data_IF_404105910021
#
_entry.id   IF_404105910021
#
_cell.length_a   1.000
_cell.length_b   1.000
_cell.length_c   1.000
_cell.angle_alpha   90.00
_cell.angle_beta   90.00
_cell.angle_gamma   90.00
#
_symmetry.space_group_name_H-M   'P 1'
#
loop_
_entity.id
_entity.type
_entity.pdbx_description
1 polymer ?
#
# COMPACT_ATOMS: atom_id res chain seq x y z
N UNK A 1 2.74 75.89 -3.42
CA UNK A 1 3.42 74.78 -4.03
C UNK A 1 3.30 73.61 -2.66
N UNK A 2 2.83 72.96 -3.99
CA UNK A 2 3.29 71.19 -3.12
C UNK A 2 1.82 70.63 -2.37
N UNK A 3 1.07 69.99 -2.72
CA UNK A 3 0.63 68.73 -2.65
C UNK A 3 1.22 67.83 -1.60
N UNK A 4 0.04 67.16 -1.21
CA UNK A 4 -0.60 65.81 -0.18
C UNK A 4 -2.03 65.57 -0.14
N UNK A 5 -2.81 64.71 -0.97
CA UNK A 5 -3.05 63.62 -1.36
C UNK A 5 -3.87 62.48 -1.05
N UNK A 6 -4.66 62.77 -1.60
CA UNK A 6 -6.35 62.06 -1.69
C UNK A 6 -6.15 60.60 -1.66
N UNK A 7 -6.69 59.92 -0.49
CA UNK A 7 -6.53 58.81 -0.18
C UNK A 7 -8.12 58.30 -0.32
N UNK A 8 -7.96 57.45 -1.57
CA UNK A 8 -8.34 56.21 -2.29
C UNK A 8 -8.57 55.41 -1.38
N UNK A 9 -9.49 54.72 -0.98
CA UNK A 9 -9.88 53.56 -0.47
C UNK A 9 -10.51 52.33 -1.19
N UNK A 10 -9.28 51.36 -1.77
CA UNK A 10 -9.78 50.57 -2.49
C UNK A 10 -10.33 49.02 -1.96
N UNK A 11 -11.35 48.89 -1.43
CA UNK A 11 -11.93 47.78 -1.23
C UNK A 11 -11.70 46.24 -1.67
N UNK A 12 -10.81 45.82 -0.87
CA UNK A 12 -10.08 44.74 -1.62
C UNK A 12 -11.38 43.07 -1.06
N UNK A 13 -11.51 42.61 -1.83
CA UNK A 13 -12.38 41.70 -1.78
C UNK A 13 -11.61 40.40 -1.77
N UNK A 14 -11.11 39.52 -0.69
CA UNK A 14 -10.99 38.67 -0.78
C UNK A 14 -11.45 37.44 -1.18
N UNK A 15 -11.61 37.67 -2.40
CA UNK A 15 -12.01 35.77 -3.19
C UNK A 15 -10.72 34.90 -2.30
N UNK A 16 -11.35 34.55 -1.04
CA UNK A 16 -11.05 32.92 -1.05
C UNK A 16 -11.66 31.96 -1.78
N UNK A 17 -10.36 31.94 -2.91
CA UNK A 17 -10.46 30.47 -3.72
C UNK A 17 -10.86 29.70 -2.58
N UNK A 18 -12.07 28.57 -2.18
CA UNK A 18 -12.33 26.73 -1.70
C UNK A 18 -11.62 26.42 -2.79
N UNK A 19 -10.19 25.91 -2.68
CA UNK A 19 -9.73 24.61 -3.00
C UNK A 19 -10.89 23.57 -2.23
N UNK A 20 -11.66 23.06 -2.98
CA UNK A 20 -12.24 22.15 -2.74
C UNK A 20 -11.66 20.56 -2.76
N UNK A 21 -11.28 20.21 -1.34
CA UNK A 21 -10.16 19.19 -1.04
C UNK A 21 -11.65 17.88 -1.74
N UNK A 22 -10.81 17.39 -2.73
CA UNK A 22 -11.76 16.00 -3.05
C UNK A 22 -12.26 14.85 -1.45
N UNK A 23 -13.20 14.79 -1.47
CA UNK A 23 -14.06 14.02 -0.64
C UNK A 23 -13.05 12.88 -0.48
N UNK A 24 -12.35 12.37 0.50
CA UNK A 24 -11.52 11.92 1.49
C UNK A 24 -12.68 10.32 1.28
N UNK A 25 -11.66 8.86 1.03
CA UNK A 25 -12.41 7.57 1.47
C UNK A 25 -13.22 7.59 2.40
N UNK A 26 -12.45 7.59 3.56
CA UNK A 26 -13.53 7.94 4.97
C UNK A 26 -14.39 8.58 5.09
N UNK A 27 -14.34 10.08 3.95
CA UNK A 27 -15.44 10.94 4.16
C UNK A 27 -16.90 10.47 3.49
N UNK A 28 -15.89 9.76 1.96
CA UNK A 28 -17.38 8.90 1.21
C UNK A 28 -17.89 7.81 2.43
N UNK A 29 -17.11 7.40 2.80
CA UNK A 29 -18.08 6.23 4.22
C UNK A 29 -19.28 7.04 4.54
N UNK A 30 -18.73 7.76 5.24
CA UNK A 30 -19.87 8.39 6.58
C UNK A 30 -20.97 9.28 5.67
N UNK A 31 -20.77 9.78 4.44
CA UNK A 31 -21.60 10.11 3.91
C UNK A 31 -22.69 9.12 3.63
N UNK A 32 -22.12 7.77 2.69
CA UNK A 32 -22.87 6.97 2.28
C UNK A 32 -23.61 6.38 3.81
N UNK A 33 -23.15 6.14 4.71
CA UNK A 33 -23.86 5.69 6.16
C UNK A 33 -24.62 6.57 6.46
N UNK A 34 -24.73 8.05 6.50
CA UNK A 34 -25.59 9.16 6.87
C UNK A 34 -26.61 9.15 6.17
N UNK A 35 -26.22 8.55 4.60
CA UNK A 35 -27.77 8.39 3.94
C UNK A 35 -28.55 6.83 3.93
N UNK A 36 -27.56 6.41 4.58
CA UNK A 36 -28.17 4.63 4.77
C UNK A 36 -28.78 4.83 5.89
N UNK A 37 -29.08 5.65 7.26
CA UNK A 37 -29.42 5.34 8.42
C UNK A 37 -30.68 6.79 8.04
N UNK A 38 -30.70 7.82 7.07
CA UNK A 38 -31.95 8.29 7.08
C UNK A 38 -33.31 7.38 6.36
N UNK A 39 -33.68 7.42 7.37
CA UNK A 39 -35.14 6.71 7.39
C UNK A 39 -36.23 7.05 7.08
N UNK A 40 -36.19 8.64 6.57
CA UNK A 40 -37.42 9.46 6.48
C UNK A 40 -38.15 9.17 4.85
N UNK A 41 -39.64 9.15 5.30
CA UNK A 41 -40.38 8.34 4.19
C UNK A 41 -40.56 9.41 3.15
N UNK A 42 -39.62 10.42 3.41
CA UNK A 42 -39.65 11.98 1.86
C UNK A 42 -38.71 12.70 2.92
N UNK A 43 -38.00 13.37 1.17
CA UNK A 43 -36.91 14.54 1.16
C UNK A 43 -37.80 15.60 1.25
N UNK A 44 -36.55 16.61 1.43
CA UNK A 44 -36.90 17.99 2.20
C UNK A 44 -38.08 18.72 0.36
N UNK A 45 -38.79 19.29 0.68
CA UNK A 45 -40.36 19.56 0.00
C UNK A 45 -40.81 18.51 -0.55
N UNK A 46 -40.94 17.46 -0.27
CA UNK A 46 -41.69 15.98 -0.22
C UNK A 46 -41.45 15.51 -1.68
N UNK A 47 -40.08 15.65 -1.58
CA UNK A 47 -39.74 15.04 -3.19
C UNK A 47 -38.95 13.55 -2.42
N UNK A 48 -39.35 12.66 -3.67
CA UNK A 48 -39.21 11.12 -3.68
C UNK A 48 -37.91 10.86 -3.08
N UNK A 49 -37.86 9.95 -1.73
CA UNK A 49 -37.02 9.26 -0.80
C UNK A 49 -35.78 9.00 -1.22
N UNK A 50 -35.41 8.59 -2.95
CA UNK A 50 -34.47 7.94 -3.09
C UNK A 50 -33.75 9.35 -3.50
N UNK A 51 -34.05 10.71 -3.60
CA UNK A 51 -32.85 11.64 -3.46
C UNK A 51 -32.54 12.16 -2.69
N UNK A 52 -32.35 11.62 -1.64
CA UNK A 52 -31.19 11.88 0.16
C UNK A 52 -30.91 10.83 0.41
N UNK A 53 -31.83 9.49 0.43
CA UNK A 53 -32.19 9.17 1.52
C UNK A 53 -31.84 7.52 1.22
N UNK A 54 -30.94 6.78 1.60
CA UNK A 54 -30.17 5.58 0.81
C UNK A 54 -29.06 5.47 -0.06
N UNK A 55 -28.54 4.06 -0.18
CA UNK A 55 -27.55 3.89 -0.92
C UNK A 55 -28.33 2.91 -2.46
N UNK A 56 -28.05 3.88 -3.60
CA UNK A 56 -27.84 2.90 -4.87
C UNK A 56 -26.65 2.06 -5.06
N UNK A 57 -26.75 1.11 -4.93
CA UNK A 57 -25.38 -0.03 -5.26
C UNK A 57 -26.39 -1.02 -6.40
N UNK A 58 -25.11 -0.88 -7.33
CA UNK A 58 -24.43 -1.90 -8.37
C UNK A 58 -23.70 -3.16 -8.19
N UNK A 59 -24.13 -4.45 -8.35
CA UNK A 59 -22.70 -4.89 -8.77
C UNK A 59 -21.77 -4.90 -9.29
N UNK A 60 -20.46 -4.86 -9.59
CA UNK A 60 -19.73 -5.34 -11.04
C UNK A 60 -20.29 -6.64 -11.96
N UNK A 61 -20.72 -7.09 -12.79
CA UNK A 61 -21.17 -7.87 -13.75
C UNK A 61 -20.66 -8.21 -14.85
N UNK A 62 -19.24 -7.52 -15.08
CA UNK A 62 -18.76 -7.21 -16.29
C UNK A 62 -18.10 -8.69 -16.29
N UNK A 63 -17.90 -8.83 -17.55
CA UNK A 63 -16.92 -10.08 -17.80
C UNK A 63 -15.48 -9.80 -17.34
N UNK A 64 -14.79 -10.75 -17.55
CA UNK A 64 -13.38 -10.68 -16.77
C UNK A 64 -12.41 -9.43 -17.64
N UNK A 65 -12.88 -8.84 -18.86
CA UNK A 65 -12.44 -7.54 -19.68
C UNK A 65 -13.56 -6.37 -18.96
N UNK A 66 -14.40 -6.63 -18.42
CA UNK A 66 -15.49 -5.68 -19.24
C UNK A 66 -15.00 -4.46 -17.69
N UNK A 67 -15.46 -3.05 -18.39
CA UNK A 67 -15.58 -1.83 -17.59
C UNK A 67 -16.88 -1.79 -16.48
N UNK A 68 -16.58 -1.88 -15.14
CA UNK A 68 -18.15 -2.12 -14.16
C UNK A 68 -19.01 -1.13 -15.03
N UNK A 69 -18.76 0.48 -15.28
CA UNK A 69 -19.49 1.29 -15.81
C UNK A 69 -20.48 1.42 -16.96
N UNK A 70 -19.95 0.28 -18.08
CA UNK A 70 -20.47 -0.48 -18.61
C UNK A 70 -22.57 -0.91 -18.13
N UNK A 71 -23.42 -0.13 -19.69
CA UNK A 71 -24.67 -0.51 -19.16
C UNK A 71 -24.75 -2.56 -19.95
N UNK A 72 -25.49 -2.96 -18.68
CA UNK A 72 -25.76 -4.49 -18.81
C UNK A 72 -26.40 -4.69 -20.11
N UNK A 73 -26.52 -5.45 -20.95
CA UNK A 73 -27.75 -6.10 -22.05
C UNK A 73 -28.63 -5.99 -21.74
N UNK A 74 -29.51 -6.32 -20.39
CA UNK A 74 -30.61 -5.78 -20.26
C UNK A 74 -31.11 -4.53 -20.10
N UNK A 75 -30.21 -3.44 -19.33
CA UNK A 75 -30.00 -2.13 -19.64
C UNK A 75 -30.28 -1.21 -21.29
N UNK A 76 -29.63 -1.68 -22.00
CA UNK A 76 -29.39 -1.42 -23.29
C UNK A 76 -30.84 -1.91 -23.72
N UNK A 77 -31.39 -3.19 -23.47
CA UNK A 77 -32.71 -3.23 -24.10
C UNK A 77 -33.93 -2.36 -23.46
N UNK A 78 -33.77 -2.07 -22.30
CA UNK A 78 -35.11 -1.43 -21.36
C UNK A 78 -34.89 -0.05 -21.36
N UNK A 79 -33.82 0.67 -21.19
CA UNK A 79 -33.21 2.01 -20.97
C UNK A 79 -33.35 2.33 -19.68
N UNK A 80 -33.06 1.26 -18.69
CA UNK A 80 -32.89 1.46 -17.00
C UNK A 80 -32.09 0.44 -16.84
N UNK A 81 -31.35 1.00 -15.69
CA UNK A 81 -30.28 -0.30 -15.41
C UNK A 81 -30.84 -0.11 -13.51
N UNK A 82 -30.36 -1.49 -13.28
CA UNK A 82 -31.41 -1.71 -12.16
C UNK A 82 -30.35 -1.63 -10.59
N UNK A 83 -30.82 -1.20 -10.05
CA UNK A 83 -29.48 -0.46 -8.46
C UNK A 83 -30.43 -1.08 -7.42
N UNK A 84 -29.64 -1.93 -6.46
CA UNK A 84 -30.15 -2.58 -5.01
C UNK A 84 -29.93 -1.35 -4.17
N UNK A 85 -31.26 -1.13 -3.91
CA UNK A 85 -31.51 0.26 -2.90
C UNK A 85 -31.44 -0.01 -0.88
N UNK A 86 -30.54 0.53 -0.87
CA UNK A 86 -29.98 0.14 0.36
C UNK A 86 -30.25 1.25 1.62
N UNK A 87 -31.25 0.87 3.00
CA UNK A 87 -31.35 1.14 3.60
C UNK A 87 -31.24 0.69 5.20
N UNK A 88 -31.27 1.39 6.13
CA UNK A 88 -31.07 1.05 7.82
C UNK A 88 -32.75 0.06 8.07
N UNK A 89 -33.62 0.78 7.35
CA UNK A 89 -34.88 0.10 8.10
C UNK A 89 -35.64 -0.69 7.18
N UNK A 90 -35.04 -1.39 5.82
CA UNK A 90 -35.03 -2.17 5.20
C UNK A 90 -34.30 -3.40 4.72
N UNK A 91 -35.21 -4.72 4.57
CA UNK A 91 -34.48 -5.69 4.49
C UNK A 91 -33.34 -5.87 3.69
N UNK A 92 -32.19 -6.62 4.21
CA UNK A 92 -31.00 -6.26 2.95
C UNK A 92 -31.30 -7.18 2.32
N UNK A 93 -30.46 -7.13 1.18
CA UNK A 93 -30.31 -7.87 -0.43
C UNK A 93 -29.33 -8.45 0.24
N UNK A 94 -28.90 -9.19 1.21
CA UNK A 94 -27.98 -9.93 1.87
C UNK A 94 -27.50 -11.13 0.68
N UNK A 95 -26.12 -11.03 0.10
CA UNK A 95 -25.77 -12.24 -0.88
C UNK A 95 -25.58 -12.46 -2.11
N UNK A 96 -26.19 -10.68 -2.64
CA UNK A 96 -25.86 -10.60 -4.09
C UNK A 96 -25.06 -9.55 -4.21
N UNK A 97 -24.41 -9.12 -3.44
CA UNK A 97 -22.95 -7.91 -3.45
C UNK A 97 -22.27 -8.35 -3.14
N UNK A 98 -21.37 -8.88 -3.94
CA UNK A 98 -19.88 -9.44 -3.69
C UNK A 98 -18.85 -8.12 -3.73
N UNK A 99 -18.76 -7.41 -4.81
CA UNK A 99 -18.10 -5.91 -5.55
C UNK A 99 -18.94 -4.83 -6.64
N UNK A 100 -18.80 -4.26 -6.43
CA UNK A 100 -19.31 -3.33 -7.13
C UNK A 100 -19.23 -1.61 -6.92
N UNK A 101 -20.31 -0.92 -7.20
CA UNK A 101 -20.58 0.78 -7.46
C UNK A 101 -21.31 1.33 -6.32
N UNK A 102 -21.55 2.68 -6.43
CA UNK A 102 -22.31 3.02 -5.57
C UNK A 102 -22.31 4.63 -6.17
N UNK A 103 -23.83 5.32 -6.46
CA UNK A 103 -24.07 6.07 -6.84
C UNK A 103 -23.91 7.23 -5.65
N UNK A 104 -23.22 9.07 -6.31
CA UNK A 104 -24.20 10.00 -5.53
C UNK A 104 -25.58 9.84 -5.30
N UNK A 105 -26.46 10.43 -4.71
CA UNK A 105 -27.59 11.34 -4.13
C UNK A 105 -27.62 11.95 -5.58
N UNK A 106 -29.32 11.98 -5.62
CA UNK A 106 -29.32 13.15 -7.25
C UNK A 106 -29.47 14.55 -6.93
N UNK A 107 -29.47 14.67 -5.59
CA UNK A 107 -29.36 16.32 -5.29
C UNK A 107 -27.45 16.69 -5.24
N UNK A 108 -26.63 15.71 -5.24
CA UNK A 108 -25.26 15.74 -5.10
C UNK A 108 -24.70 15.67 -6.91
N UNK A 109 -25.69 14.55 -7.02
CA UNK A 109 -25.31 14.13 -9.12
C UNK A 109 -25.54 15.86 -10.02
N UNK A 110 -26.82 16.22 -9.51
CA UNK A 110 -27.21 17.05 -10.02
C UNK A 110 -26.26 18.49 -9.83
N UNK A 111 -25.57 18.53 -8.20
CA UNK A 111 -24.67 19.93 -8.59
C UNK A 111 -23.28 19.78 -8.81
N UNK A 112 -23.08 18.55 -9.36
CA UNK A 112 -22.12 17.95 -9.87
C UNK A 112 -21.67 18.18 -11.08
N UNK A 113 -23.65 18.44 -11.48
CA UNK A 113 -23.32 18.34 -13.29
C UNK A 113 -23.96 16.83 -13.99
N UNK A 114 -23.94 16.10 -13.33
CA UNK A 114 -23.96 14.32 -13.68
C UNK A 114 -25.24 13.83 -13.42
N UNK A 115 -25.75 13.74 -14.59
CA UNK A 115 -27.07 13.26 -14.64
C UNK A 115 -27.39 11.84 -13.62
N UNK A 116 -28.24 11.79 -13.16
CA UNK A 116 -28.82 10.94 -12.25
C UNK A 116 -30.87 11.09 -12.12
N UNK A 117 -31.27 10.06 -13.30
CA UNK A 117 -32.51 10.27 -12.98
C UNK A 117 -33.23 8.81 -12.62
N UNK A 118 -33.79 8.52 -12.21
CA UNK A 118 -34.36 7.29 -11.15
C UNK A 118 -35.99 7.03 -11.55
N UNK A 119 -36.39 6.46 -12.64
CA UNK A 119 -37.47 6.28 -13.29
C UNK A 119 -38.51 5.84 -11.83
N UNK A 120 -38.30 5.00 -11.75
CA UNK A 120 -38.85 4.00 -10.58
C UNK A 120 -38.04 3.59 -9.36
N UNK A 121 -38.92 3.41 -7.90
CA UNK A 121 -38.07 3.08 -6.90
C UNK A 121 -39.02 2.16 -6.23
N UNK A 122 -38.43 1.23 -5.52
CA UNK A 122 -39.52 -0.01 -4.69
C UNK A 122 -38.69 -0.07 -3.50
N UNK A 123 -38.54 -0.81 -2.34
CA UNK A 123 -38.64 -0.75 -1.05
C UNK A 123 -36.98 -1.59 -1.59
N UNK A 124 -36.94 -2.12 -1.66
CA UNK A 124 -35.39 -2.91 -2.47
C UNK A 124 -34.55 -2.67 -3.70
N UNK A 125 -35.61 -1.56 -4.84
CA UNK A 125 -34.54 -1.24 -5.66
C UNK A 125 -34.55 -0.30 -6.61
N UNK A 126 -34.11 0.14 -6.84
CA UNK A 126 -34.58 1.28 -8.21
C UNK A 126 -33.79 1.16 -9.43
N UNK A 127 -34.68 1.82 -10.29
CA UNK A 127 -34.41 1.81 -11.64
C UNK A 127 -33.89 2.89 -12.26
N UNK A 128 -32.50 3.27 -12.36
CA UNK A 128 -32.03 4.71 -13.05
C UNK A 128 -32.07 4.45 -14.84
N UNK A 129 -32.57 5.48 -15.32
CA UNK A 129 -32.34 5.86 -16.99
C UNK A 129 -30.48 5.44 -17.10
N UNK A 130 -30.44 5.11 -17.94
CA UNK A 130 -29.43 5.09 -19.23
C UNK A 130 -28.70 5.97 -19.00
N UNK A 131 -27.28 5.82 -18.85
CA UNK A 131 -26.50 7.06 -18.92
C UNK A 131 -25.73 6.63 -20.06
N UNK A 132 -24.67 7.70 -21.15
CA UNK A 132 -23.37 7.37 -21.28
C UNK A 132 -22.66 6.95 -20.97
N UNK A 133 -22.72 5.71 -21.18
CA UNK A 133 -21.46 4.81 -20.76
C UNK A 133 -20.22 4.77 -21.57
N UNK A 134 -19.66 5.91 -22.33
CA UNK A 134 -18.57 6.06 -23.27
C UNK A 134 -17.70 7.58 -22.56
N UNK A 135 -18.43 7.94 -21.78
CA UNK A 135 -18.16 9.08 -20.48
C UNK A 135 -18.08 8.83 -19.00
N UNK A 136 -17.27 7.87 -18.57
CA UNK A 136 -17.57 7.43 -17.01
C UNK A 136 -17.44 8.44 -16.17
N UNK A 137 -16.32 9.52 -16.31
CA UNK A 137 -16.58 11.09 -15.72
C UNK A 137 -17.83 11.56 -15.51
N UNK A 138 -18.63 11.37 -16.46
CA UNK A 138 -20.16 11.75 -16.51
C UNK A 138 -21.05 11.05 -15.48
N UNK A 139 -20.98 9.70 -15.38
CA UNK A 139 -21.43 9.15 -13.97
C UNK A 139 -21.38 9.49 -13.07
N UNK A 140 -22.29 9.50 -11.89
CA UNK A 140 -22.73 9.88 -10.57
C UNK A 140 -21.76 9.01 -9.89
N UNK A 141 -20.53 8.81 -9.98
CA UNK A 141 -20.30 7.37 -9.26
C UNK A 141 -19.41 7.94 -7.97
N UNK A 142 -19.37 7.10 -7.22
CA UNK A 142 -19.07 7.86 -6.00
C UNK A 142 -18.12 7.38 -5.46
N UNK A 143 -18.00 5.62 -5.46
CA UNK A 143 -17.18 4.83 -4.63
C UNK A 143 -17.38 3.34 -5.14
N UNK A 144 -16.34 2.33 -5.45
CA UNK A 144 -16.40 0.79 -5.54
C UNK A 144 -16.47 0.65 -3.78
N UNK A 145 -17.02 -0.89 -3.73
CA UNK A 145 -17.17 -1.19 -2.80
C UNK A 145 -16.49 -3.40 -3.16
N UNK A 146 -16.16 -3.77 -1.83
CA UNK A 146 -16.30 -5.34 -1.78
C UNK A 146 -17.03 -5.69 -0.62
N UNK A 147 -17.30 -7.18 -0.42
CA UNK A 147 -18.26 -7.77 0.35
C UNK A 147 -17.51 -8.44 1.22
N UNK A 148 -16.53 -7.68 2.97
CA UNK A 148 -16.14 -8.63 3.09
C UNK A 148 -16.26 -10.40 3.61
N UNK A 149 -17.67 -10.73 3.59
CA UNK A 149 -18.10 -11.98 3.53
C UNK A 149 -18.14 -12.63 2.82
N UNK A 150 -17.16 -12.32 1.83
CA UNK A 150 -17.35 -13.08 0.39
C UNK A 150 -15.59 -12.70 -0.01
N UNK A 151 -14.87 -14.37 -0.01
CA UNK A 151 -13.55 -14.60 -0.09
C UNK A 151 -12.79 -13.68 -1.78
N UNK A 152 -12.25 -13.03 -1.64
CA UNK A 152 -11.21 -12.54 -3.16
C UNK A 152 -12.09 -11.08 -3.78
N UNK A 153 -13.13 -10.78 -2.99
CA UNK A 153 -14.55 -9.13 -3.79
C UNK A 153 -13.00 -8.70 -4.03
N UNK A 154 -12.42 -8.22 -2.94
CA UNK A 154 -10.95 -7.11 -2.93
C UNK A 154 -10.40 -6.79 -3.99
N UNK A 155 -9.70 -7.87 -4.51
CA UNK A 155 -9.54 -8.39 -5.90
C UNK A 155 -10.37 -7.73 -6.80
N UNK A 156 -11.37 -8.46 -7.32
CA UNK A 156 -12.42 -7.25 -8.33
C UNK A 156 -12.57 -5.70 -8.03
N UNK A 157 -12.53 -5.76 -6.82
CA UNK A 157 -13.11 -3.85 -6.88
C UNK A 157 -11.51 -3.38 -7.24
N UNK A 158 -10.43 -3.63 -7.00
CA UNK A 158 -8.93 -3.23 -6.75
C UNK A 158 -8.80 -3.37 -8.52
N UNK A 159 -9.45 -3.99 -9.29
CA UNK A 159 -9.70 -4.09 -11.28
C UNK A 159 -10.19 -3.13 -11.40
N UNK A 160 -11.58 -3.05 -10.39
CA UNK A 160 -12.77 -2.23 -10.87
C UNK A 160 -11.70 -1.00 -10.91
N UNK A 161 -11.54 -0.11 -9.62
CA UNK A 161 -10.33 0.64 -9.38
C UNK A 161 -9.41 1.26 -10.67
N UNK A 162 -8.96 0.01 -10.53
CA UNK A 162 -7.57 0.30 -11.63
C UNK A 162 -8.01 0.82 -13.02
N UNK A 163 -9.11 -0.18 -13.41
CA UNK A 163 -9.73 0.29 -14.90
C UNK A 163 -10.39 1.92 -15.07
N UNK A 164 -11.27 2.39 -14.23
CA UNK A 164 -11.11 3.75 -13.87
C UNK A 164 -9.98 4.73 -13.84
N UNK A 165 -9.71 4.38 -13.32
CA UNK A 165 -8.03 4.88 -12.97
C UNK A 165 -7.15 4.88 -14.66
N UNK A 166 -6.96 3.99 -15.12
CA UNK A 166 -6.99 4.14 -16.67
C UNK A 166 -7.20 5.16 -17.22
N UNK A 167 -8.78 4.69 -17.32
CA UNK A 167 -10.01 5.28 -18.22
C UNK A 167 -9.60 6.91 -17.59
N UNK A 168 -9.89 7.84 -16.73
CA UNK A 168 -10.02 8.83 -16.71
C UNK A 168 -8.91 9.47 -16.12
N UNK A 169 -8.11 8.90 -15.43
CA UNK A 169 -6.99 9.34 -14.23
C UNK A 169 -7.38 9.81 -13.23
N UNK A 170 -8.79 9.66 -12.43
CA UNK A 170 -9.20 9.53 -11.44
C UNK A 170 -9.14 8.21 -10.25
N UNK A 171 -9.14 8.70 -9.16
CA UNK A 171 -9.38 7.32 -8.26
C UNK A 171 -10.67 7.21 -7.33
N UNK A 172 -11.04 6.10 -7.63
CA UNK A 172 -12.57 5.73 -6.83
C UNK A 172 -12.27 5.50 -5.56
N UNK A 173 -12.39 5.88 -4.43
CA UNK A 173 -11.82 4.75 -2.98
C UNK A 173 -12.89 3.59 -3.35
N UNK A 174 -12.62 2.29 -2.64
CA UNK A 174 -12.84 1.23 -2.21
C UNK A 174 -13.37 1.37 -1.04
N UNK A 175 -14.50 0.82 -0.86
CA UNK A 175 -15.10 0.57 0.45
C UNK A 175 -15.42 -0.83 1.11
N UNK A 176 -15.79 -0.91 2.30
CA UNK A 176 -16.15 -2.48 2.98
C UNK A 176 -17.24 -2.24 2.97
N UNK A 177 -18.52 -3.34 2.40
CA UNK A 177 -19.31 -3.72 2.57
C UNK A 177 -19.58 -4.26 3.98
N UNK A 178 -20.08 -4.61 4.94
CA UNK A 178 -20.04 -5.04 6.11
C UNK A 178 -21.49 -4.10 6.99
N UNK A 179 -22.54 -4.92 7.29
CA UNK A 179 -23.59 -4.51 7.93
C UNK A 179 -22.87 -4.78 9.47
N UNK A 180 -23.10 -3.42 10.38
CA UNK A 180 -23.21 -3.39 11.92
C UNK A 180 -24.10 -2.58 12.43
N UNK A 181 -24.65 -3.53 13.14
CA UNK A 181 -26.53 -2.95 13.71
C UNK A 181 -26.10 -1.87 15.05
N UNK A 182 -24.52 -2.57 15.71
CA UNK A 182 -24.40 -0.98 16.82
C UNK A 182 -23.87 0.00 16.43
N UNK A 183 -23.20 0.24 15.45
CA UNK A 183 -23.01 1.26 14.67
C UNK A 183 -23.70 2.25 13.71
N UNK A 184 -25.08 1.17 13.61
CA UNK A 184 -25.66 1.80 12.26
C UNK A 184 -25.18 1.98 10.88
N UNK A 185 -24.02 0.76 10.71
CA UNK A 185 -23.64 1.40 9.41
C UNK A 185 -23.86 0.30 8.52
N UNK A 186 -23.34 0.77 7.04
CA UNK A 186 -23.25 -0.54 6.19
C UNK A 186 -21.50 -0.81 5.46
N UNK A 187 -20.97 0.68 5.38
CA UNK A 187 -19.85 0.56 4.76
C UNK A 187 -18.38 1.11 5.65
N UNK A 188 -17.49 0.56 5.21
CA UNK A 188 -16.33 1.14 6.36
C UNK A 188 -15.28 1.52 5.13
N UNK A 189 -13.72 1.90 5.25
CA UNK A 189 -13.07 2.51 4.66
C UNK A 189 -11.53 1.53 5.49
N UNK A 190 -10.80 1.24 4.69
CA UNK A 190 -9.30 1.23 5.23
C UNK A 190 -8.29 1.13 3.68
N UNK A 191 -7.16 2.62 4.20
CA UNK A 191 -6.46 2.45 3.26
C UNK A 191 -5.00 2.08 3.08
N UNK A 192 -5.89 0.50 3.50
CA UNK A 192 -4.35 -0.26 2.83
C UNK A 192 -5.25 -1.26 2.01
N UNK A 193 -6.50 -0.93 1.97
CA UNK A 193 -7.27 -1.61 0.51
C UNK A 193 -7.21 -1.12 -0.72
N UNK A 194 -6.77 0.44 -1.14
CA UNK A 194 -6.45 1.09 -1.83
C UNK A 194 -5.50 0.74 -2.70
N UNK A 195 -5.47 1.03 -3.94
CA UNK A 195 -4.11 0.34 -5.00
C UNK A 195 -3.60 1.61 -4.73
N UNK A 196 -3.74 2.92 -4.60
CA UNK A 196 -3.10 4.25 -4.65
C UNK A 196 -2.56 4.55 -3.17
N UNK A 197 -2.57 3.28 -2.28
CA UNK A 197 -1.36 3.55 -1.24
C UNK A 197 0.08 3.10 -1.64
N UNK A 198 0.25 2.21 -2.43
CA UNK A 198 1.47 2.09 -2.84
C UNK A 198 2.51 3.12 -3.31
N UNK A 199 1.68 4.07 -3.41
CA UNK A 199 2.35 5.54 -3.76
C UNK A 199 3.11 6.27 -2.44
N UNK A 200 2.00 6.05 -1.52
CA UNK A 200 2.33 6.24 -0.03
C UNK A 200 3.62 5.29 0.52
N UNK A 201 3.19 4.15 0.38
CA UNK A 201 4.41 3.30 0.52
C UNK A 201 6.19 3.44 -0.07
N UNK A 202 5.97 4.07 -1.21
CA UNK A 202 7.09 4.33 -2.67
C UNK A 202 7.70 5.57 -1.58
N UNK A 203 6.67 6.25 -1.41
CA UNK A 203 7.35 7.80 -0.78
C UNK A 203 8.01 7.95 0.74
N UNK A 204 7.53 6.77 1.62
CA UNK A 204 8.00 6.12 2.86
C UNK A 204 9.08 5.82 2.52
N UNK A 205 9.14 4.95 1.56
CA UNK A 205 10.66 4.16 1.58
C UNK A 205 11.98 4.67 1.33
N UNK A 206 11.49 5.96 0.21
CA UNK A 206 12.58 7.20 -0.31
C UNK A 206 12.68 8.00 1.10
N UNK A 207 11.98 8.28 1.42
CA UNK A 207 12.27 9.08 2.66
C UNK A 207 13.27 8.56 3.66
N UNK A 208 12.60 7.19 4.08
CA UNK A 208 14.05 6.47 5.03
C UNK A 208 15.10 5.90 4.06
N UNK A 209 15.46 5.92 3.06
CA UNK A 209 16.43 5.41 1.93
C UNK A 209 17.30 6.90 2.27
N UNK A 210 16.54 8.22 2.13
CA UNK A 210 17.57 9.43 2.29
C UNK A 210 18.38 9.96 3.59
N UNK A 211 17.62 9.34 4.70
CA UNK A 211 17.40 9.85 5.88
C UNK A 211 19.16 8.88 6.56
N UNK A 212 19.64 10.02 6.98
CA UNK A 212 21.64 9.05 7.34
C UNK A 212 21.60 9.01 8.39
N UNK A 213 20.26 9.82 9.39
CA UNK A 213 20.58 9.66 10.58
C UNK A 213 20.96 9.15 11.36
N UNK A 214 22.34 8.79 12.09
CA UNK A 214 23.27 7.71 12.25
C UNK A 214 22.36 7.12 13.72
N UNK A 215 21.44 7.54 14.22
CA UNK A 215 20.73 7.20 15.72
C UNK A 215 19.20 8.02 15.24
N UNK A 216 18.24 7.10 15.92
CA UNK A 216 16.46 7.43 15.67
C UNK A 216 16.67 9.06 16.84
N UNK A 217 15.52 9.43 16.75
CA UNK A 217 15.12 10.47 17.85
C UNK A 217 15.21 9.91 19.36
N UNK A 218 14.99 8.37 19.70
CA UNK A 218 15.28 7.98 21.27
C UNK A 218 16.22 7.38 21.04
N UNK A 219 17.40 7.73 20.56
CA UNK A 219 19.08 7.26 20.80
C UNK A 219 18.87 5.81 20.32
N UNK A 220 18.03 5.05 19.92
CA UNK A 220 17.80 3.61 18.69
C UNK A 220 19.02 3.68 17.88
N UNK A 221 19.42 2.44 17.54
CA UNK A 221 20.42 2.48 16.47
C UNK A 221 19.52 2.94 14.76
N UNK A 222 20.08 3.15 13.60
CA UNK A 222 19.58 3.71 12.93
C UNK A 222 17.57 2.86 12.09
N UNK A 223 18.53 1.49 11.90
CA UNK A 223 17.79 0.73 11.60
C UNK A 223 15.85 0.45 12.08
N UNK A 224 16.46 1.18 13.10
CA UNK A 224 14.78 1.31 14.20
C UNK A 224 14.12 2.11 13.56
N UNK A 225 14.51 3.43 12.60
CA UNK A 225 13.65 4.47 12.16
C UNK A 225 14.22 5.03 10.33
N UNK A 226 15.41 4.67 9.94
CA UNK A 226 15.51 4.73 9.04
C UNK A 226 16.11 3.43 7.83
N UNK A 227 16.33 3.78 6.79
CA UNK A 227 16.99 2.77 5.71
C UNK A 227 16.00 1.98 5.72
N UNK A 228 15.88 1.16 4.68
CA UNK A 228 15.07 0.24 4.05
C UNK A 228 15.57 -1.48 4.17
N UNK A 229 14.93 -1.97 5.11
CA UNK A 229 15.68 -3.09 4.85
C UNK A 229 14.55 -4.23 3.91
N UNK A 230 15.21 -4.79 3.09
CA UNK A 230 15.15 -5.70 2.09
C UNK A 230 15.67 -7.08 1.80
N UNK A 231 14.79 -7.88 1.42
CA UNK A 231 15.07 -9.32 1.68
C UNK A 231 14.72 -10.14 0.39
N UNK A 232 15.38 -10.63 -0.17
CA UNK A 232 15.40 -11.04 -1.83
C UNK A 232 15.57 -12.38 -1.76
N UNK A 233 14.11 -13.51 -2.66
CA UNK A 233 13.66 -14.57 -2.19
C UNK A 233 13.47 -14.68 -3.60
N UNK A 234 13.82 -16.29 -3.14
CA UNK A 234 13.05 -17.18 -4.83
C UNK A 234 11.21 -17.30 -4.74
N UNK A 235 10.46 -17.28 -5.33
CA UNK A 235 8.87 -17.77 -5.30
C UNK A 235 8.91 -19.60 -5.80
N UNK A 236 8.41 -20.22 -5.04
CA UNK A 236 7.93 -21.44 -5.17
C UNK A 236 6.28 -21.98 -4.88
N UNK A 237 5.76 -22.82 -5.37
CA UNK A 237 4.57 -23.60 -4.81
C UNK A 237 4.72 -24.33 -3.58
N UNK A 238 5.86 -24.61 -3.27
CA UNK A 238 6.47 -25.66 -1.98
C UNK A 238 6.64 -24.91 -0.88
N UNK A 239 6.61 -23.55 -0.60
CA UNK A 239 6.54 -22.67 0.17
C UNK A 239 6.69 -21.62 -0.20
N UNK A 240 5.96 -20.45 1.03
CA UNK A 240 6.21 -18.82 0.86
C UNK A 240 7.37 -18.20 1.50
N UNK A 241 7.85 -17.28 0.16
CA UNK A 241 8.60 -16.11 0.28
C UNK A 241 8.70 -15.95 1.46
N UNK A 242 8.33 -15.76 1.94
CA UNK A 242 8.28 -14.78 3.76
C UNK A 242 8.73 -16.13 4.82
N UNK A 243 8.90 -17.14 4.61
CA UNK A 243 9.11 -18.27 5.60
C UNK A 243 10.35 -18.41 5.44
N UNK A 244 11.02 -18.00 6.71
CA UNK A 244 12.44 -18.86 6.84
C UNK A 244 13.00 -19.74 6.23
N UNK A 245 13.43 -20.08 5.71
CA UNK A 245 14.37 -21.59 5.38
C UNK A 245 14.85 -22.84 6.42
N UNK A 246 14.89 -23.53 5.66
CA UNK A 246 14.87 -24.70 7.13
C UNK A 246 16.57 -24.27 7.65
N UNK A 247 17.51 -23.91 6.68
CA UNK A 247 18.99 -23.04 7.14
C UNK A 247 19.01 -21.95 7.78
N UNK A 248 17.91 -21.22 7.84
CA UNK A 248 17.70 -19.70 8.31
C UNK A 248 17.44 -19.86 9.61
N UNK A 249 16.68 -21.26 9.89
CA UNK A 249 15.92 -21.52 11.11
C UNK A 249 16.86 -22.25 12.15
N UNK A 250 17.56 -23.18 11.28
CA UNK A 250 19.14 -23.64 12.27
C UNK A 250 19.91 -22.66 12.51
N UNK A 251 20.14 -21.74 11.68
CA UNK A 251 21.31 -20.67 12.05
C UNK A 251 20.68 -19.43 12.78
N UNK A 252 19.45 -19.78 13.56
CA UNK A 252 18.34 -18.47 13.98
C UNK A 252 18.98 -16.89 13.27
N UNK A 253 19.23 -17.09 11.37
CA UNK A 253 20.03 -16.04 10.82
C UNK A 253 18.83 -15.49 9.40
N UNK A 254 18.01 -14.98 9.11
CA UNK A 254 17.46 -14.48 7.33
C UNK A 254 18.49 -13.30 7.05
N UNK A 255 18.82 -13.34 6.01
CA UNK A 255 19.75 -12.41 5.40
C UNK A 255 18.83 -11.48 5.04
N UNK A 256 19.07 -10.09 5.08
CA UNK A 256 19.04 -8.50 4.53
C UNK A 256 19.74 -8.13 3.97
N UNK A 257 19.39 -6.98 3.13
CA UNK A 257 20.25 -5.88 3.23
C UNK A 257 19.71 -4.40 3.47
N UNK A 258 20.31 -3.45 4.06
CA UNK A 258 19.98 -2.20 4.54
C UNK A 258 20.09 -0.90 3.59
N UNK A 259 19.62 -0.68 2.58
CA UNK A 259 19.45 0.47 1.79
C UNK A 259 19.19 1.74 2.64
N UNK A 260 20.62 2.67 2.22
CA UNK A 260 20.19 3.96 2.71
C UNK A 260 21.26 4.79 1.85
N UNK A 261 21.22 5.96 1.68
CA UNK A 261 21.45 6.72 0.41
C UNK A 261 23.71 6.55 0.60
N UNK A 262 23.89 6.20 2.17
CA UNK A 262 25.63 6.38 2.54
C UNK A 262 25.72 4.80 2.76
N UNK A 263 25.07 3.99 2.80
CA UNK A 263 25.07 2.68 2.32
C UNK A 263 25.63 2.01 1.69
N UNK A 264 25.42 2.63 0.48
CA UNK A 264 26.18 2.59 -1.23
C UNK A 264 25.51 0.98 -1.39
N UNK A 265 24.92 0.68 -1.66
CA UNK A 265 24.06 -0.83 -1.84
C UNK A 265 23.89 -0.60 -3.36
N UNK A 266 24.21 -1.05 -4.44
CA UNK A 266 24.33 -0.62 -5.85
C UNK A 266 23.69 -1.86 -6.30
N UNK A 267 23.69 -2.72 -5.79
CA UNK A 267 23.07 -4.22 -6.59
C UNK A 267 22.02 -5.20 -5.35
N UNK A 268 21.17 -6.25 -5.92
CA UNK A 268 20.57 -7.34 -4.93
C UNK A 268 21.25 -8.28 -5.81
N UNK A 269 21.08 -9.62 -4.49
CA UNK A 269 21.59 -10.50 -5.18
C UNK A 269 19.98 -11.31 -5.55
N UNK A 270 18.76 -11.84 -5.62
CA UNK A 270 17.68 -11.76 -6.46
C UNK A 270 16.88 -10.95 -7.14
N UNK A 271 16.21 -11.37 -7.92
CA UNK A 271 15.35 -10.63 -8.75
C UNK A 271 14.51 -9.80 -7.75
N UNK A 272 13.17 -10.68 -7.08
CA UNK A 272 12.57 -10.49 -6.65
C UNK A 272 12.77 -10.73 -4.64
N UNK A 273 11.50 -9.82 -3.92
CA UNK A 273 11.38 -10.74 -2.72
C UNK A 273 10.36 -9.09 -1.75
N UNK A 274 10.69 -8.79 -0.67
CA UNK A 274 10.10 -8.26 -0.05
C UNK A 274 10.72 -6.99 0.60
N UNK A 275 10.60 -5.94 1.50
CA UNK A 275 10.40 -4.83 2.27
C UNK A 275 9.61 -5.23 3.68
N UNK A 276 10.48 -4.92 4.70
CA UNK A 276 9.86 -4.75 6.07
C UNK A 276 9.80 -3.31 6.41
N UNK A 277 8.61 -3.11 7.31
CA UNK A 277 9.12 -2.01 8.04
C UNK A 277 9.74 -1.67 9.10
N UNK A 278 10.74 -0.62 9.21
CA UNK A 278 11.34 -0.16 10.04
C UNK A 278 11.12 -0.61 11.59
N UNK A 279 12.33 -1.45 12.04
CA UNK A 279 11.77 -2.01 13.47
C UNK A 279 11.64 -1.10 14.27
N UNK A 280 11.32 0.30 14.68
CA UNK A 280 10.71 1.08 15.44
C UNK A 280 8.66 0.93 15.31
N UNK A 281 8.78 0.67 13.99
CA UNK A 281 6.94 -0.01 13.54
C UNK A 281 6.64 -0.94 14.40
N UNK A 282 5.32 -0.69 15.04
CA UNK A 282 4.24 -1.65 15.72
C UNK A 282 4.39 -2.71 14.53
N UNK A 283 4.28 -3.92 15.07
CA UNK A 283 4.12 -4.96 14.54
C UNK A 283 3.71 -6.37 15.24
N UNK A 284 2.76 -7.22 14.78
CA UNK A 284 2.04 -8.63 15.28
C UNK A 284 3.39 -9.19 15.72
N UNK A 285 4.63 -9.38 14.91
CA UNK A 285 5.60 -10.10 15.45
C UNK A 285 7.08 -9.65 14.81
N UNK A 286 7.11 -8.57 16.14
CA UNK A 286 8.53 -7.74 15.34
C UNK A 286 10.11 -8.40 15.10
N UNK A 287 9.96 -8.03 14.27
CA UNK A 287 11.56 -8.75 13.76
C UNK A 287 12.75 -8.57 14.13
N UNK A 288 13.84 -9.15 14.45
CA UNK A 288 14.90 -8.67 15.66
C UNK A 288 16.26 -8.88 14.75
N UNK A 289 17.08 -7.57 14.34
CA UNK A 289 18.15 -7.73 13.67
C UNK A 289 18.88 -8.53 14.96
N UNK A 290 20.01 -9.33 15.12
CA UNK A 290 20.83 -9.86 15.57
C UNK A 290 22.37 -8.84 15.31
N UNK A 291 22.86 -8.66 13.78
CA UNK A 291 23.76 -8.04 13.87
C UNK A 291 24.01 -7.59 12.11
N UNK A 292 24.92 -7.08 11.57
CA UNK A 292 25.65 -6.26 10.54
C UNK A 292 26.89 -6.70 9.94
N UNK A 293 26.69 -7.56 8.58
CA UNK A 293 27.94 -7.02 7.85
C UNK A 293 28.16 -6.50 7.15
N UNK A 294 29.02 -5.13 7.19
CA UNK A 294 29.23 -4.23 6.08
C UNK A 294 28.67 -5.13 4.41
N UNK A 295 29.44 -6.17 4.43
CA UNK A 295 29.41 -6.83 2.52
C UNK A 295 28.61 -8.05 2.93
N UNK A 296 28.63 -9.04 2.15
CA UNK A 296 27.89 -10.32 2.11
C UNK A 296 29.34 -11.35 3.08
N UNK A 297 28.54 -12.02 3.82
CA UNK A 297 29.38 -13.08 4.50
C UNK A 297 28.90 -14.02 4.44
N UNK A 298 28.44 -14.81 3.45
CA UNK A 298 27.81 -15.82 3.28
C UNK A 298 27.57 -17.15 4.23
N UNK A 299 26.28 -16.47 5.39
CA UNK A 299 25.95 -16.83 6.36
C UNK A 299 25.14 -17.88 6.70
N UNK A 300 24.88 -18.60 4.97
CA UNK A 300 23.89 -19.41 4.89
C UNK A 300 24.26 -20.58 5.21
N UNK A 301 24.01 -21.66 6.49
CA UNK A 301 23.97 -23.00 6.49
C UNK A 301 24.69 -23.19 7.95
N UNK A 302 25.44 -21.96 8.29
CA UNK A 302 25.97 -21.99 9.53
C UNK A 302 25.14 -22.15 11.02
N UNK A 303 25.61 -22.50 12.26
CA UNK A 303 24.71 -22.72 13.01
C UNK A 303 24.81 -21.43 13.78
N UNK A 304 25.41 -20.51 14.13
CA UNK A 304 25.07 -19.11 14.34
C UNK A 304 25.66 -18.23 13.16
N UNK A 305 24.34 -17.52 12.37
CA UNK A 305 24.76 -16.73 11.29
C UNK A 305 25.40 -15.58 11.91
N UNK A 306 25.51 -15.16 13.02
CA UNK A 306 26.29 -13.69 13.41
C UNK A 306 27.80 -13.90 13.69
N UNK A 307 27.76 -15.41 14.29
CA UNK A 307 29.11 -15.96 15.12
C UNK A 307 29.84 -16.74 14.19
N UNK A 308 29.40 -17.57 13.16
CA UNK A 308 30.27 -18.44 12.37
C UNK A 308 31.58 -18.21 12.00
N UNK A 309 31.76 -16.72 12.11
CA UNK A 309 33.09 -15.76 11.95
C UNK A 309 34.42 -15.52 13.04
N UNK A 310 33.44 -16.49 13.91
CA UNK A 310 34.15 -16.45 15.31
C UNK A 310 33.51 -15.71 16.39
N UNK A 311 33.44 -14.36 16.60
CA UNK A 311 33.18 -13.43 17.74
C UNK A 311 32.44 -12.20 17.21
N UNK A 312 31.71 -11.36 17.54
CA UNK A 312 31.45 -10.08 17.40
C UNK A 312 32.66 -9.53 16.79
N UNK A 313 32.69 -7.95 16.39
CA UNK A 313 33.89 -6.95 16.21
C UNK A 313 34.04 -6.25 17.49
N UNK A 314 32.97 -6.16 18.52
CA UNK A 314 33.22 -5.57 19.58
C UNK A 314 34.05 -6.56 20.75
N UNK A 315 33.61 -7.73 20.58
CA UNK A 315 34.03 -8.85 21.42
C UNK A 315 35.79 -9.14 21.18
N UNK A 316 35.75 -8.42 19.12
CA UNK A 316 37.51 -8.81 19.02
C UNK A 316 38.29 -7.14 18.95
N UNK A 317 37.38 -6.34 19.77
CA UNK A 317 38.30 -4.95 20.41
C UNK A 317 37.42 -3.95 18.98
N UNK A 318 36.74 -4.25 18.19
CA UNK A 318 36.75 -3.71 17.23
C UNK A 318 35.76 -3.05 17.18
N UNK A 319 36.41 -1.35 17.44
CA UNK A 319 35.10 0.02 17.83
C UNK A 319 34.77 0.83 16.91
N UNK A 320 35.61 0.89 15.70
CA UNK A 320 35.37 1.69 14.60
C UNK A 320 35.32 1.13 13.26
N UNK A 321 34.52 1.83 12.25
CA UNK A 321 35.44 1.99 11.10
C UNK A 321 36.72 1.57 10.39
N UNK A 322 37.31 2.23 10.91
CA UNK A 322 38.84 2.58 10.60
C UNK A 322 39.23 1.03 11.33
N UNK A 323 38.88 0.61 12.57
CA UNK A 323 39.47 -0.79 12.91
C UNK A 323 39.43 -1.32 12.14
N UNK A 324 37.94 -1.69 11.73
CA UNK A 324 37.72 -2.76 11.20
C UNK A 324 38.10 -3.00 9.38
N UNK A 325 38.79 -1.68 8.79
CA UNK A 325 38.97 -1.31 7.78
C UNK A 325 40.13 -1.54 7.72
N UNK A 326 41.32 -1.38 9.00
CA UNK A 326 42.68 -2.19 9.14
C UNK A 326 42.60 -3.41 9.15
N UNK A 327 41.74 -4.22 9.74
CA UNK A 327 41.89 -5.56 9.82
C UNK A 327 41.13 -6.21 8.59
N UNK A 328 40.57 -6.04 8.12
CA UNK A 328 39.49 -6.67 7.17
C UNK A 328 39.11 -5.97 5.73
N UNK A 329 40.09 -5.32 5.27
CA UNK A 329 39.73 -4.11 4.50
C UNK A 329 39.76 -5.07 3.00
N UNK A 330 40.95 -5.86 3.01
CA UNK A 330 40.96 -6.99 1.67
C UNK A 330 40.46 -8.12 2.10
N UNK A 331 39.33 -8.13 2.80
CA UNK A 331 39.14 -9.85 3.53
C UNK A 331 37.81 -10.07 4.03
N UNK A 332 36.65 -8.64 2.98
CA UNK A 332 35.87 -8.03 3.88
C UNK A 332 34.46 -9.36 4.19
N UNK A 333 34.12 -10.58 3.11
CA UNK A 333 33.77 -11.49 3.48
C UNK A 333 34.32 -12.54 4.86
N UNK A 334 35.45 -11.84 5.13
CA UNK A 334 35.89 -13.09 5.80
C UNK A 334 35.65 -11.98 7.91
N UNK A 335 34.89 -11.22 7.59
CA UNK A 335 34.92 -10.42 8.72
C UNK A 335 34.13 -10.67 9.83
N UNK A 336 34.24 -9.65 10.86
CA UNK A 336 33.32 -9.78 12.09
C UNK A 336 32.11 -9.45 11.57
N UNK A 337 30.89 -9.73 12.55
CA UNK A 337 29.76 -8.68 12.50
C UNK A 337 29.96 -7.68 13.54
N UNK A 338 29.31 -6.55 13.09
CA UNK A 338 29.06 -5.61 14.00
C UNK A 338 27.73 -5.78 14.90
N UNK A 339 27.54 -5.65 16.08
CA UNK A 339 26.24 -5.79 16.98
C UNK A 339 25.23 -4.46 17.10
N UNK A 340 24.40 -4.81 17.37
CA UNK A 340 22.88 -3.41 17.10
C UNK A 340 23.04 -2.69 17.38
N UNK A 341 23.96 -2.48 18.53
CA UNK A 341 24.16 -1.21 19.33
C UNK A 341 24.22 0.31 18.37
N UNK A 342 23.56 1.38 19.17
CA UNK A 342 24.22 2.04 18.14
C UNK A 342 25.27 2.66 17.08
N UNK A 343 26.24 2.49 18.04
CA UNK A 343 27.79 2.93 17.68
C UNK A 343 28.08 1.67 16.47
N UNK A 344 27.95 0.69 16.92
CA UNK A 344 28.48 -0.47 15.94
C UNK A 344 27.59 -0.65 14.74
N UNK A 345 26.65 -0.75 14.45
CA UNK A 345 25.77 -0.85 13.71
C UNK A 345 26.09 0.19 12.65
N UNK A 346 25.87 2.04 13.35
CA UNK A 346 26.64 3.13 12.05
C UNK A 346 28.02 2.87 11.86
N UNK A 347 29.00 2.39 12.42
CA UNK A 347 30.14 1.91 11.88
C UNK A 347 30.26 1.10 10.63
N UNK A 348 29.16 -0.03 10.63
CA UNK A 348 29.25 -1.01 9.71
C UNK A 348 28.53 -0.22 8.80
N UNK A 349 27.65 0.61 8.54
CA UNK A 349 27.24 1.40 7.20
C UNK A 349 28.84 2.00 7.30
N UNK A 350 29.67 3.49 7.97
CA UNK A 350 30.72 3.73 7.47
C UNK A 350 31.61 3.05 7.01
N UNK A 351 31.66 1.53 7.36
CA UNK A 351 32.77 0.55 6.53
C UNK A 351 32.28 0.96 4.72
N UNK A 352 30.93 0.80 4.60
CA UNK A 352 30.29 0.87 3.60
C UNK A 352 30.87 2.08 2.92
N UNK A 353 30.77 3.09 3.64
CA UNK A 353 30.73 4.73 2.73
C UNK A 353 31.86 5.02 2.62
N UNK A 354 33.32 4.60 3.12
CA UNK A 354 34.79 4.54 3.03
C UNK A 354 35.02 3.74 2.04
N UNK A 355 34.26 2.44 1.98
CA UNK A 355 34.76 1.62 0.86
C UNK A 355 33.52 0.89 -0.01
N UNK A 356 33.05 1.25 -1.05
CA UNK A 356 31.67 0.93 -1.76
C UNK A 356 31.96 -0.38 -2.93
N UNK A 357 33.28 -1.24 -2.51
CA UNK A 357 33.35 -1.76 -3.75
C UNK A 357 33.13 -3.20 -3.62
N UNK A 358 31.51 -3.09 -3.42
CA UNK A 358 30.79 -4.66 -3.00
C UNK A 358 29.20 -4.19 -3.38
N UNK A 359 28.30 -5.22 -4.13
CA UNK A 359 26.67 -4.93 -4.82
C UNK A 359 26.14 -4.36 -3.16
N UNK A 360 25.77 -5.68 -2.18
CA UNK A 360 25.28 -5.59 -1.03
C UNK A 360 26.33 -5.57 -0.10
N UNK A 361 25.23 -5.55 1.22
CA UNK A 361 25.50 -5.62 2.54
C UNK A 361 24.76 -6.87 2.98
N UNK A 362 25.26 -7.26 4.19
CA UNK A 362 24.44 -8.23 4.63
C UNK A 362 23.42 -8.05 6.23
N UNK A 363 22.74 -8.16 6.87
CA UNK A 363 21.97 -7.72 8.21
C UNK A 363 21.09 -9.12 8.51
N UNK A 364 21.59 -9.47 9.53
CA UNK A 364 20.82 -11.01 10.24
C UNK A 364 20.02 -10.83 10.75
N UNK A 365 18.82 -11.03 10.73
CA UNK A 365 17.64 -10.79 11.17
C UNK A 365 17.14 -12.59 12.37
N UNK A 366 16.96 -12.37 13.28
CA UNK A 366 16.31 -13.65 13.91
C UNK A 366 15.62 -14.31 13.00
N UNK A 367 15.24 -15.30 12.93
CA UNK A 367 14.05 -16.39 12.41
C UNK A 367 12.62 -16.52 13.01
N UNK A 368 11.91 -15.99 12.32
CA UNK A 368 10.53 -16.16 12.95
C UNK A 368 9.64 -17.27 12.65
N UNK A 369 8.91 -17.40 13.58
CA UNK A 369 8.02 -18.35 13.29
C UNK A 369 7.13 -19.00 11.99
N UNK A 370 7.18 -19.97 11.68
CA UNK A 370 6.91 -20.48 10.04
C UNK A 370 5.06 -20.35 9.89
N UNK A 371 4.94 -19.69 9.10
CA UNK A 371 3.29 -20.00 8.32
C UNK A 371 2.52 -18.97 9.10
N UNK A 372 3.16 -17.90 9.30
CA UNK A 372 2.66 -16.58 10.04
C UNK A 372 2.49 -15.04 9.62
N UNK A 373 1.93 -15.49 8.14
CA UNK A 373 2.53 -13.51 7.53
C UNK A 373 1.59 -12.89 7.83
N UNK A 374 0.67 -12.75 8.75
CA UNK A 374 -0.72 -11.83 9.07
C UNK A 374 0.59 -10.93 10.52
N UNK A 375 1.24 -11.70 11.13
CA UNK A 375 1.82 -10.88 12.11
C UNK A 375 3.21 -9.75 11.64
N UNK A 376 3.61 -10.48 10.26
CA UNK A 376 4.88 -10.19 9.50
C UNK A 376 5.14 -8.92 9.27
N UNK A 377 5.46 -7.28 9.69
CA UNK A 377 5.61 -6.29 9.17
C UNK A 377 6.07 -6.04 7.69
N UNK A 378 5.46 -7.19 6.44
CA UNK A 378 6.12 -6.67 5.39
C UNK A 378 5.17 -5.26 5.12
N UNK A 379 6.17 -4.93 4.31
CA UNK A 379 5.14 -3.13 3.48
C UNK A 379 4.89 -3.08 2.08
N UNK A 380 5.91 -4.26 1.35
CA UNK A 380 6.00 -4.10 0.04
C UNK A 380 6.28 -5.33 -0.50
N UNK A 381 5.87 -6.33 -1.89
CA UNK A 381 6.81 -6.29 -2.23
C UNK A 381 7.57 -6.27 -3.63
N UNK A 382 8.70 -6.67 -3.58
CA UNK A 382 9.52 -5.85 -4.88
C UNK A 382 10.30 -6.76 -5.80
N UNK A 383 10.35 -6.12 -7.20
CA UNK A 383 11.54 -6.64 -7.77
C UNK A 383 12.73 -5.78 -8.03
N UNK A 384 14.04 -6.20 -8.47
CA UNK A 384 15.02 -5.21 -8.59
C UNK A 384 15.28 -5.01 -10.36
N UNK A 385 15.45 -3.29 -10.88
CA UNK A 385 15.94 -3.43 -12.30
C UNK A 385 16.83 -3.83 -12.82
N UNK A 386 18.17 -4.17 -11.30
CA UNK A 386 19.52 -5.42 -11.72
C UNK A 386 19.52 -6.46 -10.16
N UNK A 387 19.92 -7.28 -10.38
CA UNK A 387 20.20 -8.32 -10.06
C UNK A 387 21.30 -9.15 -10.25
N UNK A 388 22.16 -10.04 -9.39
CA UNK A 388 23.16 -10.96 -9.34
C UNK A 388 22.55 -12.24 -10.28
N UNK A 389 21.71 -12.42 -9.50
CA UNK A 389 21.41 -14.22 -9.66
C UNK A 389 20.36 -14.36 -10.57
N UNK A 390 20.08 -14.90 -11.43
CA UNK A 390 19.03 -15.10 -12.59
C UNK A 390 17.85 -15.22 -11.51
N UNK A 391 16.72 -14.37 -12.14
CA UNK A 391 15.29 -14.45 -11.59
C UNK A 391 14.11 -14.13 -12.33
N UNK A 392 13.02 -14.21 -12.04
CA UNK A 392 11.98 -13.39 -12.65
C UNK A 392 11.55 -12.62 -12.63
N UNK A 393 11.94 -11.76 -11.48
CA UNK A 393 11.82 -9.95 -11.32
C UNK A 393 10.23 -10.30 -11.22
N UNK A 394 9.65 -9.11 -12.02
CA UNK A 394 8.42 -8.66 -11.87
C UNK A 394 7.30 -9.77 -11.86
N UNK A 395 7.14 -10.79 -12.51
CA UNK A 395 6.06 -12.09 -12.32
C UNK A 395 6.39 -12.58 -10.74
N UNK A 396 7.69 -12.73 -10.55
CA UNK A 396 7.84 -13.44 -9.09
C UNK A 396 7.51 -12.48 -7.93
N UNK A 397 7.82 -11.20 -8.01
CA UNK A 397 7.02 -10.04 -7.20
C UNK A 397 5.43 -10.40 -7.00
N UNK A 398 4.86 -10.42 -8.21
CA UNK A 398 3.48 -10.50 -8.80
C UNK A 398 3.03 -12.31 -8.04
N UNK A 399 3.53 -13.13 -8.08
CA UNK A 399 3.15 -14.09 -7.55
C UNK A 399 3.27 -13.90 -5.94
N UNK A 400 4.09 -13.73 -5.72
CA UNK A 400 4.51 -13.51 -4.01
C UNK A 400 3.79 -12.39 -3.51
N UNK A 401 3.27 -11.16 -4.16
CA UNK A 401 2.15 -10.07 -3.76
C UNK A 401 0.77 -11.13 -3.86
N UNK A 402 0.70 -12.13 -5.04
CA UNK A 402 -1.16 -13.11 -4.72
C UNK A 402 -0.99 -13.97 -3.66
N UNK A 403 0.04 -14.61 -3.55
CA UNK A 403 0.51 -15.82 -2.53
C UNK A 403 0.15 -15.12 -0.96
N UNK A 404 0.65 -13.79 -0.66
CA UNK A 404 0.73 -13.42 0.47
C UNK A 404 -1.22 -13.14 0.62
N UNK A 405 -1.28 -12.67 -0.46
CA UNK A 405 -2.79 -11.98 -0.82
C UNK A 405 -4.17 -12.78 -0.17
N UNK A 406 -3.49 -14.38 -0.88
CA UNK A 406 -4.84 -15.28 -0.80
C UNK A 406 -4.38 -16.08 1.23
N UNK A 407 -3.33 -16.17 1.20
CA UNK A 407 -3.28 -16.53 2.99
C UNK A 407 -3.91 -15.46 3.59
N UNK A 408 -3.28 -13.85 3.41
CA UNK A 408 -3.85 -13.47 4.65
C UNK A 408 -5.06 -11.90 4.28
N UNK A 409 -5.63 -12.13 3.10
CA UNK A 409 -6.49 -11.62 2.51
C UNK A 409 -6.28 -9.78 2.93
N UNK A 410 -5.05 -9.53 3.03
CA UNK A 410 -4.34 -7.97 2.82
C UNK A 410 -3.77 -7.83 1.40
N UNK A 411 -3.71 -6.86 1.16
CA UNK A 411 -2.92 -5.96 -0.16
C UNK A 411 -1.77 -5.54 0.57
N UNK A 412 -0.80 -5.83 -0.16
CA UNK A 412 0.26 -5.21 -0.23
C UNK A 412 1.28 -4.67 -1.21
N UNK A 413 1.75 -3.94 -1.41
CA UNK A 413 1.72 -2.81 -2.83
C UNK A 413 3.39 -4.18 -3.28
N UNK A 414 3.59 -3.80 -4.27
CA UNK A 414 4.49 -4.45 -5.57
C UNK A 414 5.18 -2.71 -5.85
N UNK A 415 7.16 -3.14 -5.11
CA UNK A 415 7.52 -1.61 -5.53
C UNK A 415 8.56 -2.12 -6.58
N UNK A 416 8.90 -1.34 -7.65
CA UNK A 416 10.32 -1.35 -8.24
C UNK A 416 11.36 -0.97 -7.62
N UNK A 417 12.49 -0.96 -7.68
CA UNK A 417 13.65 -1.12 -7.42
C UNK A 417 14.76 -0.78 -7.78
N UNK A 418 15.41 0.76 -8.17
CA UNK A 418 16.44 1.07 -9.21
C UNK A 418 17.39 1.98 -7.98
N UNK A 419 18.55 0.69 -7.71
CA UNK A 419 19.37 1.34 -6.66
C UNK A 419 20.28 2.13 -6.67
N UNK A 420 20.50 2.55 -8.13
CA UNK A 420 21.41 3.58 -8.98
C UNK A 420 20.71 4.91 -9.77
N UNK A 421 19.49 5.16 -9.34
CA UNK A 421 18.54 6.17 -9.23
C UNK A 421 18.88 7.35 -8.60
N UNK A 422 18.41 8.42 -9.16
CA UNK A 422 18.63 9.84 -8.49
C UNK A 422 17.93 9.37 -7.10
N UNK A 423 17.99 10.22 -5.82
CA UNK A 423 18.14 9.99 -5.12
C UNK A 423 16.31 10.72 -5.01
N UNK A 424 15.44 9.65 -4.32
CA UNK A 424 14.13 10.13 -4.40
C UNK A 424 13.39 9.32 -5.22
N UNK A 425 13.83 8.50 -6.18
CA UNK A 425 13.10 7.50 -7.33
C UNK A 425 13.68 5.99 -7.43
N UNK A 426 14.50 5.73 -6.35
CA UNK A 426 14.66 4.49 -5.76
C UNK A 426 13.76 3.24 -5.76
N UNK A 427 12.97 4.05 -4.82
CA UNK A 427 11.48 3.12 -5.02
C UNK A 427 10.19 3.80 -5.94
N UNK A 428 10.03 2.83 -6.68
CA UNK A 428 8.53 3.42 -7.87
C UNK A 428 7.51 2.21 -7.47
N UNK A 429 6.02 3.22 -7.79
CA UNK A 429 5.23 2.36 -7.28
C UNK A 429 4.85 2.57 -8.69
N UNK A 430 4.10 1.50 -9.33
CA UNK A 430 3.18 1.25 -10.45
C UNK A 430 1.96 0.95 -10.50
N UNK A 431 0.75 1.22 -10.56
CA UNK A 431 -0.10 0.19 -10.07
C UNK A 431 -0.36 -0.53 -11.46
N UNK A 432 0.20 -0.87 -12.79
CA UNK A 432 0.03 -2.01 -13.46
C UNK A 432 1.29 -2.70 -13.32
N UNK A 433 1.80 -2.85 -12.23
CA UNK A 433 3.04 -3.88 -12.12
C UNK A 433 2.50 -4.77 -11.20
N UNK A 434 0.75 -4.45 -10.33
CA UNK A 434 0.82 -4.93 -9.49
C UNK A 434 0.31 -6.63 -9.81
N UNK A 435 -0.13 -7.41 -8.76
CA UNK A 435 -0.14 -8.86 -9.38
C UNK A 435 -1.82 -9.38 -8.44
N UNK A 436 -2.23 -8.52 -7.92
CA UNK A 436 -3.86 -8.77 -7.68
C UNK A 436 -4.90 -7.55 -8.26
N UNK A 437 -4.74 -7.14 -9.61
CA UNK A 437 -5.92 -7.04 -10.66
C UNK A 437 -6.12 -7.81 -11.40
#
# INVERSE_FOLDING_TARGET
>A
MNRVGGISAALLTLLFSHLAFAVTGPEVAQLLNTRYRLTADACPGGINVYYCSGVLAHSSQNAANGMFWKLSPEALATGVERFDYLRLDRTPIEGRLHNGYVLDDVFTAIGLGKPLEVNAASDVQALVNNWDDTTPTRIPLQALFYNLAVTGTLRAAQKDQLAYFQTTGEWLPILRLQRDDRQQSLFGFNQADQLYVGYQVAARLNARYADTSPVCRDGRAAHYCNGVLIRTTDQSTAFHSWNPSPTSVRGNGVSFSYLRVDSKVNGLFKAQGFVVREQGAPAGNPMTLRCAFPYDAGTGGNSDSCRDRSALCSELGITSSDVWIARYGTSGYMSCAFDVTPQQFQSSVEVRNKRPNQYWNELIMAAWPQNNPSQLPIEAFIYGAWHYAPGTGLPGAQYDQKDFFQVTGRYVPIIRVTLNAAAGQVFVFNPLEQGVH
#
